data_IF_218707689019
#
_entry.id   IF_218707689019
#
_cell.length_a   1.000
_cell.length_b   1.000
_cell.length_c   1.000
_cell.angle_alpha   90.00
_cell.angle_beta   90.00
_cell.angle_gamma   90.00
#
_symmetry.space_group_name_H-M   'P 1'
#
loop_
_entity.id
_entity.type
_entity.pdbx_description
1 polymer ?
#
# COMPACT_ATOMS: atom_id res chain seq x y z
N UNK A 1 -76.36 -46.61 -34.73
CA UNK A 1 -75.03 -45.95 -34.41
C UNK A 1 -75.42 -44.38 -35.30
N UNK A 2 -75.83 -43.41 -34.78
CA UNK A 2 -75.99 -41.88 -35.88
C UNK A 2 -74.87 -41.56 -36.06
N UNK A 3 -75.10 -41.94 -37.53
CA UNK A 3 -73.70 -41.30 -38.24
C UNK A 3 -73.19 -39.46 -37.89
N UNK A 4 -74.24 -38.97 -37.35
CA UNK A 4 -73.93 -37.73 -37.24
C UNK A 4 -73.45 -37.27 -35.74
N UNK A 5 -73.54 -38.36 -34.90
CA UNK A 5 -72.74 -38.14 -33.19
C UNK A 5 -71.35 -38.68 -33.79
N UNK A 6 -70.64 -39.42 -34.49
CA UNK A 6 -69.01 -40.12 -34.91
C UNK A 6 -68.49 -38.22 -35.40
N UNK A 7 -69.41 -37.40 -36.26
CA UNK A 7 -68.62 -36.35 -37.35
C UNK A 7 -68.47 -35.86 -35.90
N UNK A 8 -69.30 -34.96 -35.15
CA UNK A 8 -68.69 -34.30 -34.06
C UNK A 8 -67.95 -34.89 -33.27
N UNK A 9 -67.73 -36.22 -33.11
CA UNK A 9 -66.85 -36.73 -32.28
C UNK A 9 -65.34 -36.50 -32.36
N UNK A 10 -64.96 -36.41 -33.94
CA UNK A 10 -64.31 -36.05 -34.21
C UNK A 10 -63.71 -34.99 -35.19
N UNK A 11 -64.75 -34.28 -35.05
CA UNK A 11 -64.23 -32.85 -34.99
C UNK A 11 -63.81 -32.32 -33.69
N UNK A 12 -64.60 -32.85 -32.96
CA UNK A 12 -64.00 -32.40 -31.32
C UNK A 12 -62.55 -32.54 -31.20
N UNK A 13 -62.16 -33.72 -31.46
CA UNK A 13 -61.13 -34.20 -31.40
C UNK A 13 -60.00 -33.47 -32.24
N UNK A 14 -60.22 -33.40 -33.37
CA UNK A 14 -59.60 -32.73 -34.19
C UNK A 14 -59.49 -30.94 -33.64
N UNK A 15 -60.18 -30.66 -33.60
CA UNK A 15 -60.36 -28.84 -32.24
C UNK A 15 -59.28 -29.29 -31.26
N UNK A 16 -59.40 -30.44 -30.77
CA UNK A 16 -58.40 -30.95 -29.18
C UNK A 16 -57.19 -30.70 -29.64
N UNK A 17 -56.93 -31.84 -30.58
CA UNK A 17 -55.14 -32.18 -31.29
C UNK A 17 -54.49 -30.76 -31.79
N UNK A 18 -55.74 -30.05 -32.86
CA UNK A 18 -55.23 -28.32 -32.99
C UNK A 18 -54.69 -27.16 -31.81
N UNK A 19 -55.44 -27.81 -30.90
CA UNK A 19 -55.09 -26.62 -29.87
C UNK A 19 -54.38 -26.77 -29.43
N UNK A 20 -53.81 -28.24 -29.32
CA UNK A 20 -52.78 -28.84 -28.06
C UNK A 20 -51.39 -28.52 -28.86
N UNK A 21 -51.58 -28.72 -30.24
CA UNK A 21 -50.22 -28.22 -30.79
C UNK A 21 -50.32 -26.61 -30.62
N UNK A 22 -51.06 -26.13 -30.68
CA UNK A 22 -50.89 -24.19 -30.94
C UNK A 22 -50.33 -23.99 -29.41
N UNK A 23 -50.86 -24.46 -28.65
CA UNK A 23 -50.16 -24.81 -27.24
C UNK A 23 -48.84 -25.08 -26.69
N UNK A 24 -48.65 -26.32 -27.59
CA UNK A 24 -46.82 -26.61 -27.59
C UNK A 24 -46.45 -25.62 -28.61
N UNK A 25 -46.67 -24.94 -29.35
CA UNK A 25 -45.62 -24.25 -30.05
C UNK A 25 -45.84 -22.89 -29.53
N UNK A 26 -46.54 -22.58 -29.07
CA UNK A 26 -47.00 -21.04 -28.18
C UNK A 26 -45.95 -21.21 -26.72
N UNK A 27 -46.06 -22.20 -26.04
CA UNK A 27 -45.07 -22.66 -25.38
C UNK A 27 -43.55 -22.10 -25.53
N UNK A 28 -43.44 -23.07 -27.03
CA UNK A 28 -41.96 -23.20 -27.42
C UNK A 28 -41.64 -21.74 -28.32
N UNK A 29 -42.01 -20.97 -28.48
CA UNK A 29 -41.83 -19.75 -29.25
C UNK A 29 -42.12 -18.40 -28.07
N UNK A 30 -42.81 -18.56 -27.03
CA UNK A 30 -43.05 -18.00 -25.71
C UNK A 30 -42.14 -18.19 -24.76
N UNK A 31 -41.17 -18.92 -24.73
CA UNK A 31 -40.26 -19.50 -23.45
C UNK A 31 -39.41 -18.08 -23.65
N UNK A 32 -39.05 -17.37 -22.57
CA UNK A 32 -38.28 -16.59 -22.16
C UNK A 32 -36.92 -16.89 -22.85
N UNK A 33 -36.16 -16.96 -23.81
CA UNK A 33 -34.38 -16.85 -23.49
C UNK A 33 -34.32 -17.15 -22.08
N UNK A 34 -33.62 -18.19 -22.19
CA UNK A 34 -32.94 -19.04 -20.62
C UNK A 34 -31.62 -17.58 -20.80
N UNK A 35 -31.08 -16.95 -20.17
CA UNK A 35 -30.14 -16.46 -19.87
C UNK A 35 -29.31 -16.99 -19.90
N UNK A 36 -28.07 -17.35 -20.96
CA UNK A 36 -27.14 -18.37 -20.70
C UNK A 36 -26.27 -18.01 -19.34
N UNK A 37 -26.85 -17.29 -18.21
CA UNK A 37 -25.43 -16.72 -17.26
C UNK A 37 -25.91 -17.83 -15.87
N UNK A 38 -27.05 -18.44 -15.97
CA UNK A 38 -26.72 -20.09 -15.10
C UNK A 38 -25.46 -20.51 -15.16
N UNK A 39 -24.60 -20.23 -16.38
CA UNK A 39 -23.26 -21.08 -16.67
C UNK A 39 -22.13 -20.13 -15.31
N UNK A 40 -21.98 -19.15 -15.47
CA UNK A 40 -20.43 -18.98 -15.04
C UNK A 40 -20.90 -18.90 -13.10
N UNK A 41 -21.99 -19.16 -12.87
CA UNK A 41 -22.22 -19.13 -11.06
C UNK A 41 -21.83 -20.38 -10.25
N UNK A 42 -20.76 -20.39 -9.48
CA UNK A 42 -19.75 -21.32 -8.27
C UNK A 42 -18.65 -21.67 -9.85
N UNK A 43 -18.26 -20.73 -11.03
CA UNK A 43 -16.94 -20.84 -11.64
C UNK A 43 -15.88 -20.82 -11.07
N UNK A 44 -14.47 -20.57 -11.07
CA UNK A 44 -13.72 -19.78 -10.25
C UNK A 44 -13.16 -18.61 -11.77
N UNK A 45 -12.79 -17.46 -10.49
CA UNK A 45 -12.40 -16.27 -11.22
C UNK A 45 -11.29 -16.77 -12.10
N UNK A 46 -10.11 -17.34 -11.23
CA UNK A 46 -9.05 -17.56 -12.40
C UNK A 46 -8.41 -19.50 -12.34
N UNK A 47 -9.13 -20.30 -12.77
CA UNK A 47 -8.69 -21.30 -12.41
C UNK A 47 -7.61 -21.89 -12.64
N UNK A 48 -6.69 -20.95 -13.57
CA UNK A 48 -5.28 -21.56 -13.59
C UNK A 48 -4.35 -21.18 -12.73
N UNK A 49 -5.18 -20.51 -11.61
CA UNK A 49 -4.09 -19.87 -10.49
C UNK A 49 -4.72 -20.49 -9.43
N UNK A 50 -3.84 -21.85 -8.69
CA UNK A 50 -3.54 -22.76 -7.80
C UNK A 50 -2.60 -22.67 -7.03
N UNK A 51 -1.56 -21.98 -7.45
CA UNK A 51 -0.19 -21.95 -6.30
C UNK A 51 0.09 -20.73 -6.15
N UNK A 52 -0.24 -20.14 -5.08
CA UNK A 52 0.32 -19.21 -4.27
C UNK A 52 1.50 -18.58 -4.61
N UNK A 53 2.63 -19.67 -4.36
CA UNK A 53 4.10 -19.33 -4.75
C UNK A 53 4.37 -19.13 -5.66
N UNK A 54 3.33 -18.94 -7.33
CA UNK A 54 3.81 -18.40 -8.85
C UNK A 54 3.96 -16.79 -8.44
N UNK A 55 3.16 -16.31 -7.41
CA UNK A 55 3.04 -14.73 -7.37
C UNK A 55 4.26 -14.36 -7.34
N UNK A 56 5.35 -13.32 -8.16
CA UNK A 56 6.22 -13.02 -8.17
C UNK A 56 5.74 -11.07 -8.29
N UNK A 57 4.71 -10.54 -8.50
CA UNK A 57 4.58 -9.20 -7.96
C UNK A 57 2.98 -9.21 -7.26
N UNK A 58 2.61 -8.00 -6.89
CA UNK A 58 0.97 -7.51 -6.81
C UNK A 58 1.28 -6.27 -6.80
N UNK A 59 0.08 -5.56 -7.43
CA UNK A 59 -0.02 -4.18 -7.45
C UNK A 59 -1.36 -4.36 -6.86
N UNK A 60 -1.64 -3.03 -6.16
CA UNK A 60 -2.79 -2.34 -5.64
C UNK A 60 -3.20 -0.82 -5.86
N UNK A 61 -4.21 -0.63 -6.62
CA UNK A 61 -4.70 0.45 -7.12
C UNK A 61 -6.16 0.64 -6.15
N UNK A 62 -5.96 2.06 -5.44
CA UNK A 62 -7.24 2.36 -5.00
C UNK A 62 -7.05 3.78 -5.27
N UNK A 63 -8.78 4.53 -5.40
CA UNK A 63 -9.07 6.28 -6.09
C UNK A 63 -9.17 6.82 -4.04
N UNK A 64 -8.22 8.01 -3.84
CA UNK A 64 -8.20 8.64 -2.62
C UNK A 64 -9.52 10.22 -2.73
N UNK A 65 -10.31 9.88 -2.83
CA UNK A 65 -11.39 11.31 -2.86
C UNK A 65 -11.31 12.53 -2.39
N UNK A 66 -10.24 12.61 -1.55
CA UNK A 66 -9.88 13.84 -0.68
C UNK A 66 -8.88 14.42 -1.92
N UNK A 67 -7.60 13.96 -2.14
CA UNK A 67 -6.96 14.36 -3.06
C UNK A 67 -7.42 14.30 -4.72
N UNK A 68 -8.48 13.71 -5.27
CA UNK A 68 -8.62 13.10 -6.03
C UNK A 68 -7.53 12.80 -7.23
N UNK A 69 -6.88 11.74 -6.59
CA UNK A 69 -5.56 10.89 -7.67
C UNK A 69 -5.24 9.15 -6.82
N UNK A 70 -5.48 8.77 -7.76
CA UNK A 70 -5.17 6.70 -7.54
C UNK A 70 -3.46 6.37 -6.93
N UNK A 71 -3.88 6.15 -5.49
CA UNK A 71 -2.70 5.31 -4.83
C UNK A 71 -2.69 4.29 -5.11
N UNK A 72 -0.94 4.49 -5.74
CA UNK A 72 -0.65 3.11 -6.05
C UNK A 72 0.29 2.64 -4.94
N UNK A 73 0.27 0.74 -4.60
CA UNK A 73 0.97 0.01 -3.79
C UNK A 73 1.63 -0.79 -4.60
N UNK A 74 3.14 -1.02 -5.19
CA UNK A 74 3.51 -2.34 -5.54
C UNK A 74 4.59 -3.18 -4.87
N UNK A 75 4.58 -4.43 -5.09
CA UNK A 75 5.90 -5.26 -4.52
C UNK A 75 6.10 -6.16 -5.91
N UNK A 76 7.20 -6.55 -5.98
CA UNK A 76 7.75 -7.32 -6.88
C UNK A 76 9.24 -7.79 -6.72
N UNK A 77 9.25 -9.00 -7.31
CA UNK A 77 10.67 -9.90 -7.40
C UNK A 77 11.20 -9.46 -8.65
N UNK A 78 12.12 -9.00 -8.30
CA UNK A 78 13.22 -8.31 -9.79
C UNK A 78 14.92 -8.53 -8.50
N UNK A 79 15.93 -9.64 -8.73
CA UNK A 79 16.59 -10.15 -8.00
C UNK A 79 17.08 -9.94 -6.28
N UNK A 80 15.40 -9.99 -5.98
CA UNK A 80 14.79 -9.33 -4.89
C UNK A 80 13.86 -8.94 -4.80
N UNK A 81 12.79 -8.80 -3.25
CA UNK A 81 11.61 -8.18 -3.53
C UNK A 81 11.75 -7.02 -3.00
N UNK A 82 11.36 -5.90 -3.80
CA UNK A 82 11.38 -4.76 -3.68
C UNK A 82 9.95 -3.93 -3.64
N UNK A 83 9.74 -3.06 -3.49
CA UNK A 83 8.51 -2.18 -3.47
C UNK A 83 8.95 -0.73 -3.99
N UNK A 84 8.05 -0.64 -5.62
CA UNK A 84 8.53 0.03 -6.30
C UNK A 84 7.94 1.52 -6.19
N UNK A 85 7.03 1.51 -5.53
CA UNK A 85 6.19 3.09 -5.18
C UNK A 85 7.23 3.40 -4.24
N UNK A 86 8.02 2.44 -3.84
CA UNK A 86 8.97 3.52 -2.25
C UNK A 86 10.68 3.54 -2.73
N UNK A 87 10.89 3.62 -3.85
CA UNK A 87 11.92 3.80 -4.22
C UNK A 87 12.83 2.30 -4.74
N UNK A 88 11.94 1.44 -5.03
CA UNK A 88 12.81 0.34 -5.13
C UNK A 88 13.08 -0.78 -3.64
N UNK A 89 12.77 0.10 -2.93
CA UNK A 89 12.92 0.04 -1.10
C UNK A 89 12.92 -1.77 -1.04
N UNK A 90 14.71 -2.50 -0.67
CA UNK A 90 14.68 -3.93 0.00
C UNK A 90 12.99 -4.22 0.54
N UNK A 91 12.49 -5.15 0.51
CA UNK A 91 10.75 -5.71 1.24
C UNK A 91 11.37 -7.00 1.61
N UNK A 92 10.88 -7.34 2.65
CA UNK A 92 9.98 -8.95 2.74
C UNK A 92 9.09 -9.30 2.84
N UNK A 93 8.93 -9.83 1.63
CA UNK A 93 7.51 -9.88 0.57
C UNK A 93 7.00 -11.29 0.65
N UNK A 94 7.85 -12.15 0.52
CA UNK A 94 7.77 -13.45 0.09
C UNK A 94 6.48 -13.98 0.83
N UNK A 95 6.39 -14.11 2.12
CA UNK A 95 4.96 -14.61 3.22
C UNK A 95 3.82 -13.74 2.81
N UNK A 96 3.96 -12.35 2.54
CA UNK A 96 2.65 -11.53 2.78
C UNK A 96 2.43 -11.22 1.17
N UNK A 97 2.82 -11.64 0.03
CA UNK A 97 2.42 -11.96 -1.12
C UNK A 97 2.18 -13.47 -1.16
N UNK A 98 2.13 -14.24 -1.02
CA UNK A 98 2.26 -15.47 -0.27
C UNK A 98 0.58 -15.70 -0.23
N UNK A 99 0.26 -14.84 1.07
CA UNK A 99 -1.01 -14.44 2.13
C UNK A 99 -2.07 -13.64 0.89
N UNK A 100 -1.37 -12.81 0.42
CA UNK A 100 -2.16 -11.77 -0.34
C UNK A 100 -3.31 -13.11 -1.91
N UNK A 101 -2.22 -13.96 -2.04
CA UNK A 101 -2.09 -14.55 -3.54
C UNK A 101 -3.26 -15.44 -2.81
N UNK A 102 -3.04 -16.01 -1.60
CA UNK A 102 -4.10 -17.31 -1.03
C UNK A 102 -5.72 -16.78 -0.65
N UNK A 103 -5.36 -15.70 -0.67
CA UNK A 103 -7.16 -15.03 -0.53
C UNK A 103 -8.05 -14.92 -1.80
N UNK A 104 -7.24 -14.87 -3.43
CA UNK A 104 -7.76 -15.09 -4.25
C UNK A 104 -7.70 -16.54 -5.08
N UNK A 105 -7.02 -17.26 -5.08
CA UNK A 105 -7.03 -18.53 -5.54
C UNK A 105 -8.43 -19.53 -5.14
N UNK A 106 -8.68 -19.62 -6.12
CA UNK A 106 -10.46 -20.89 -5.86
C UNK A 106 -11.67 -19.81 -5.64
N UNK A 107 -11.80 -18.33 -5.99
CA UNK A 107 -12.59 -17.55 -5.80
C UNK A 107 -13.57 -17.58 -6.63
N UNK A 108 -14.57 -18.09 -5.89
CA UNK A 108 -15.87 -18.27 -7.10
C UNK A 108 -16.42 -17.31 -7.42
N UNK A 109 -17.42 -17.38 -8.69
CA UNK A 109 -18.32 -16.30 -8.90
C UNK A 109 -19.99 -16.46 -8.63
N UNK A 110 -19.78 -15.53 -7.66
CA UNK A 110 -21.15 -15.34 -6.70
C UNK A 110 -22.14 -15.34 -7.58
N UNK A 111 -23.43 -14.87 -6.80
CA UNK A 111 -24.60 -14.24 -7.92
C UNK A 111 -24.69 -13.28 -8.75
N UNK A 112 -24.71 -13.25 -9.86
CA UNK A 112 -24.63 -12.02 -10.79
C UNK A 112 -25.23 -10.93 -10.09
N UNK A 113 -24.96 -9.78 -9.89
CA UNK A 113 -24.86 -8.47 -10.07
C UNK A 113 -25.95 -7.62 -11.15
N UNK A 114 -24.53 -7.43 -11.88
CA UNK A 114 -25.38 -6.40 -13.15
C UNK A 114 -24.03 -6.90 -14.12
N UNK A 115 -24.20 -6.69 -15.68
CA UNK A 115 -23.82 -6.96 -16.66
C UNK A 115 -23.67 -5.50 -17.36
N UNK A 116 -23.91 -4.39 -16.52
CA UNK A 116 -24.42 -3.54 -17.09
C UNK A 116 -23.03 -2.54 -17.12
N UNK A 117 -22.62 -1.36 -17.82
CA UNK A 117 -20.96 -0.93 -17.55
C UNK A 117 -21.94 0.48 -16.80
N UNK A 118 -22.91 0.99 -17.29
CA UNK A 118 -23.83 1.75 -16.18
C UNK A 118 -24.14 1.96 -15.14
N UNK A 119 -23.70 0.83 -14.10
CA UNK A 119 -24.02 0.19 -13.16
C UNK A 119 -22.72 -0.11 -11.98
N UNK A 120 -21.74 0.35 -12.69
CA UNK A 120 -20.26 0.45 -12.22
C UNK A 120 -20.42 1.48 -10.86
N UNK A 121 -20.46 2.17 -11.57
CA UNK A 121 -20.66 3.10 -10.34
C UNK A 121 -21.19 3.39 -8.98
N UNK A 122 -21.98 2.88 -9.01
CA UNK A 122 -23.10 2.72 -7.61
C UNK A 122 -22.78 1.45 -6.95
N UNK A 123 -22.03 0.19 -7.54
CA UNK A 123 -21.55 -0.63 -7.12
C UNK A 123 -20.36 -0.84 -6.90
N UNK A 124 -19.25 0.52 -6.98
CA UNK A 124 -18.08 0.70 -6.65
C UNK A 124 -17.41 0.19 -7.16
N UNK A 125 -17.16 -0.08 -8.52
CA UNK A 125 -16.54 -1.48 -9.46
C UNK A 125 -15.74 -0.49 -10.18
N UNK A 126 -15.93 0.87 -10.42
CA UNK A 126 -15.14 1.40 -11.25
C UNK A 126 -13.31 1.41 -11.90
N UNK A 127 -12.62 1.34 -12.47
CA UNK A 127 -11.37 1.02 -12.35
C UNK A 127 -10.73 2.37 -11.52
N UNK A 128 -10.21 2.02 -10.29
CA UNK A 128 -9.16 3.43 -9.89
C UNK A 128 -8.12 4.28 -10.84
N UNK A 129 -7.74 3.00 -11.99
CA UNK A 129 -6.56 3.43 -12.95
C UNK A 129 -7.34 3.85 -14.20
N UNK A 130 -8.52 4.07 -14.25
CA UNK A 130 -9.20 4.93 -15.66
C UNK A 130 -9.11 6.48 -15.48
N UNK A 131 -8.07 6.96 -16.48
CA UNK A 131 -8.50 8.04 -16.55
C UNK A 131 -9.13 8.83 -17.57
N UNK A 132 -9.74 7.60 -18.93
CA UNK A 132 -11.30 8.31 -19.27
C UNK A 132 -11.96 8.79 -18.54
N UNK A 133 -12.20 8.25 -17.71
CA UNK A 133 -13.92 7.61 -16.73
C UNK A 133 -13.60 9.39 -15.57
N UNK A 134 -14.47 10.14 -15.87
CA UNK A 134 -14.18 11.89 -15.22
C UNK A 134 -15.23 11.48 -13.71
N UNK A 135 -15.68 10.30 -13.42
CA UNK A 135 -16.26 10.11 -12.30
C UNK A 135 -14.95 9.77 -11.09
N UNK A 136 -15.08 10.76 -9.87
CA UNK A 136 -14.57 10.80 -8.70
C UNK A 136 -14.89 9.93 -8.03
N UNK A 137 -16.17 9.36 -8.03
CA UNK A 137 -17.26 7.97 -7.47
C UNK A 137 -17.29 6.99 -7.58
N UNK A 138 -17.52 5.96 -7.06
CA UNK A 138 -17.89 5.33 -7.35
C UNK A 138 -16.25 3.71 -7.86
N UNK A 139 -15.18 4.22 -7.79
CA UNK A 139 -13.91 3.86 -8.09
C UNK A 139 -13.20 2.39 -7.16
N UNK A 140 -13.40 1.23 -7.49
CA UNK A 140 -13.13 0.30 -6.70
C UNK A 140 -11.46 0.01 -6.18
N UNK A 141 -11.34 -0.90 -6.01
CA UNK A 141 -9.84 -0.86 -5.23
C UNK A 141 -9.30 -2.57 -6.07
N UNK A 142 -8.78 -1.68 -7.02
CA UNK A 142 -7.75 -3.01 -8.14
C UNK A 142 -6.81 -3.38 -7.41
N UNK A 143 -6.97 -4.92 -7.98
CA UNK A 143 -5.55 -6.01 -7.00
C UNK A 143 -4.96 -6.65 -8.57
N UNK A 144 -4.12 -6.55 -8.75
CA UNK A 144 -3.42 -7.31 -9.57
C UNK A 144 -2.37 -8.62 -9.00
N UNK A 145 -2.08 -9.63 -9.36
CA UNK A 145 -0.97 -10.30 -9.59
C UNK A 145 -0.59 -11.15 -10.29
N UNK A 146 0.76 -11.01 -10.56
CA UNK A 146 1.77 -11.45 -11.66
C UNK A 146 2.33 -12.75 -11.65
N UNK A 147 3.01 -13.95 -12.47
CA UNK A 147 4.01 -14.44 -12.37
C UNK A 147 4.69 -13.73 -13.91
N UNK A 148 6.44 -12.85 -13.48
CA UNK A 148 6.86 -12.44 -14.21
C UNK A 148 6.40 -12.06 -15.29
N UNK A 149 5.70 -10.79 -15.11
CA UNK A 149 4.38 -10.16 -15.98
C UNK A 149 3.08 -10.67 -16.77
N UNK A 150 3.24 -12.20 -16.45
CA UNK A 150 1.84 -13.08 -16.51
C UNK A 150 0.28 -12.61 -15.66
N UNK A 151 -0.31 -12.30 -15.73
CA UNK A 151 -1.52 -11.78 -15.00
C UNK A 151 -1.89 -13.13 -15.03
N UNK A 152 -2.15 -13.46 -12.90
CA UNK A 152 -2.69 -14.27 -12.81
C UNK A 152 -3.80 -14.19 -12.24
N UNK A 153 -4.20 -12.97 -11.75
CA UNK A 153 -5.17 -12.60 -11.07
C UNK A 153 -5.57 -11.08 -10.98
N UNK A 154 -6.53 -10.31 -11.36
CA UNK A 154 -6.35 -8.98 -11.80
C UNK A 154 -8.05 -8.57 -11.74
N UNK A 155 -8.45 -7.68 -10.33
CA UNK A 155 -9.96 -7.77 -10.25
C UNK A 155 -9.85 -6.43 -9.31
N UNK A 156 -11.73 -5.65 -9.71
CA UNK A 156 -11.73 -4.61 -9.21
C UNK A 156 -12.91 -4.74 -8.10
N UNK A 157 -12.46 -4.70 -6.51
CA UNK A 157 -13.02 -4.66 -5.50
C UNK A 157 -13.76 -3.61 -5.49
N UNK A 158 -15.47 -3.21 -5.49
CA UNK A 158 -16.19 -2.34 -5.18
C UNK A 158 -16.56 -2.72 -3.51
N UNK A 159 -17.90 -2.09 -3.39
CA UNK A 159 -18.44 -1.89 -2.21
C UNK A 159 -19.10 -2.97 -1.40
N UNK A 160 -19.29 -2.97 -0.54
CA UNK A 160 -20.09 -3.92 0.25
C UNK A 160 -21.44 -4.19 -0.56
N UNK A 161 -22.02 -4.95 -0.65
CA UNK A 161 -23.40 -5.39 -0.73
C UNK A 161 -24.00 -5.22 0.14
N UNK A 162 -25.25 -4.25 -0.39
CA UNK A 162 -26.00 -3.77 0.77
C UNK A 162 -26.91 -4.89 1.08
N UNK A 163 -27.43 -4.68 2.69
CA UNK A 163 -27.83 -5.95 3.70
C UNK A 163 -27.42 -7.08 3.42
N UNK A 164 -26.02 -7.08 3.46
CA UNK A 164 -24.98 -8.13 3.74
C UNK A 164 -23.99 -7.50 3.20
N UNK A 165 -23.74 -7.83 4.93
CA UNK A 165 -21.97 -7.01 5.28
C UNK A 165 -20.73 -8.36 5.04
N UNK A 166 -21.62 -9.45 4.88
CA UNK A 166 -19.68 -10.78 4.17
C UNK A 166 -20.08 -10.77 2.91
N UNK A 167 -20.26 -9.88 2.00
CA UNK A 167 -20.17 -10.25 0.51
C UNK A 167 -20.09 -8.63 0.20
N UNK A 168 -19.30 -8.91 -0.91
CA UNK A 168 -18.97 -7.70 -1.98
C UNK A 168 -18.83 -7.63 -3.48
N UNK A 169 -18.95 -6.35 -3.67
CA UNK A 169 -19.14 -6.74 -5.05
C UNK A 169 -17.71 -6.98 -5.80
N UNK A 170 -17.74 -7.29 -7.03
CA UNK A 170 -16.36 -8.26 -7.57
C UNK A 170 -16.75 -7.92 -8.92
N UNK A 171 -15.74 -7.54 -9.75
CA UNK A 171 -15.48 -7.23 -11.11
C UNK A 171 -13.61 -7.68 -11.59
N UNK A 172 -13.99 -8.66 -12.22
CA UNK A 172 -12.17 -9.17 -13.13
C UNK A 172 -12.57 -8.40 -14.20
N UNK A 173 -11.33 -7.60 -13.94
CA UNK A 173 -10.88 -6.78 -15.01
C UNK A 173 -10.92 -6.80 -16.30
N UNK A 174 -11.33 -6.28 -17.34
CA UNK A 174 -11.83 -6.46 -18.69
C UNK A 174 -13.15 -6.97 -18.90
N UNK A 175 -14.02 -7.64 -17.82
CA UNK A 175 -15.67 -7.65 -17.84
C UNK A 175 -16.62 -6.80 -17.52
N UNK A 176 -17.53 -6.32 -18.15
CA UNK A 176 -18.25 -5.68 -17.38
C UNK A 176 -19.42 -6.22 -16.27
N UNK A 177 -19.36 -7.87 -16.41
CA UNK A 177 -20.14 -8.69 -15.31
C UNK A 177 -19.75 -8.67 -14.17
N UNK A 178 -20.56 -7.90 -13.26
CA UNK A 178 -19.92 -7.80 -11.81
C UNK A 178 -21.20 -8.81 -10.88
N UNK A 179 -20.29 -9.51 -9.64
CA UNK A 179 -20.75 -10.98 -9.01
C UNK A 179 -20.52 -10.05 -7.40
N UNK A 180 -21.23 -10.81 -6.30
CA UNK A 180 -21.83 -10.65 -5.37
C UNK A 180 -20.70 -11.64 -4.73
N UNK A 181 -19.44 -11.40 -4.33
CA UNK A 181 -18.33 -12.49 -3.51
C UNK A 181 -18.45 -12.61 -2.01
N UNK A 182 -18.53 -13.61 -1.56
CA UNK A 182 -18.24 -13.68 0.20
C UNK A 182 -16.61 -13.84 -0.02
N UNK A 183 -15.91 -12.79 -0.20
CA UNK A 183 -14.48 -12.81 0.20
C UNK A 183 -13.79 -11.69 0.92
N UNK A 184 -12.60 -12.26 1.50
CA UNK A 184 -11.84 -11.03 2.22
C UNK A 184 -11.06 -11.21 1.74
N UNK A 185 -10.66 -9.99 1.07
CA UNK A 185 -9.32 -9.89 -0.06
C UNK A 185 -8.09 -9.38 1.73
N UNK A 186 -7.29 -9.71 2.30
CA UNK A 186 -6.27 -9.91 3.04
C UNK A 186 -5.17 -9.30 2.03
N UNK A 187 -5.00 -7.84 1.99
CA UNK A 187 -4.08 -7.13 1.00
C UNK A 187 -3.47 -5.84 1.59
N UNK A 188 -2.32 -5.62 2.33
CA UNK A 188 -1.86 -4.21 2.54
C UNK A 188 -0.98 -3.78 1.67
N UNK A 189 -1.32 -2.31 1.76
CA UNK A 189 -0.45 -1.16 0.90
C UNK A 189 0.20 -0.58 1.94
N UNK A 190 0.02 -0.95 3.36
CA UNK A 190 1.05 0.01 4.27
C UNK A 190 2.49 -0.16 4.07
N UNK A 191 3.66 0.19 3.87
CA UNK A 191 4.74 0.69 3.73
C UNK A 191 5.62 -0.66 4.26
N UNK A 192 5.20 -1.04 5.55
CA UNK A 192 5.57 -1.28 7.08
C UNK A 192 5.09 -2.83 7.32
N UNK A 193 4.36 -3.39 6.62
CA UNK A 193 3.83 -4.92 6.54
C UNK A 193 4.80 -5.30 5.47
N UNK A 194 5.16 -4.87 4.41
CA UNK A 194 6.04 -5.49 3.66
C UNK A 194 7.74 -4.92 3.51
N UNK A 195 8.11 -4.13 4.56
CA UNK A 195 10.00 -3.95 4.49
C UNK A 195 9.88 -4.12 6.33
N UNK A 196 11.23 -4.42 6.86
CA UNK A 196 11.71 -4.63 7.90
C UNK A 196 12.02 -2.50 8.32
N UNK A 197 10.88 -2.83 9.75
CA UNK A 197 10.69 -1.22 9.93
C UNK A 197 12.01 -0.63 11.04
N UNK A 198 12.12 -1.76 11.86
CA UNK A 198 13.04 -1.33 13.02
C UNK A 198 14.54 -1.08 12.45
N UNK A 199 14.42 0.48 12.97
CA UNK A 199 15.52 1.06 12.04
C UNK A 199 17.17 0.80 12.86
N UNK A 200 16.84 0.72 14.48
CA UNK A 200 17.65 0.37 15.29
C UNK A 200 18.40 -0.63 14.92
N UNK A 201 17.35 -2.19 15.23
CA UNK A 201 17.93 -3.44 15.08
C UNK A 201 18.01 -3.96 16.62
N UNK A 202 17.57 -2.48 17.53
CA UNK A 202 17.90 -2.41 18.73
C UNK A 202 16.87 -2.80 19.97
N UNK A 203 17.17 -3.27 20.87
CA UNK A 203 15.58 -3.43 22.12
C UNK A 203 15.97 -2.73 23.04
N UNK A 204 15.36 -1.87 24.16
CA UNK A 204 15.55 -0.96 24.96
C UNK A 204 16.67 -1.72 26.01
N UNK A 205 16.95 -2.72 26.04
CA UNK A 205 18.13 -3.61 26.72
C UNK A 205 19.58 -3.02 26.44
N UNK A 206 19.60 -3.48 24.56
CA UNK A 206 20.75 -3.17 24.11
C UNK A 206 21.36 -1.52 24.48
N UNK A 207 20.64 0.05 24.61
CA UNK A 207 21.16 0.57 24.62
C UNK A 207 21.74 1.22 26.56
N UNK A 208 23.05 1.15 26.77
CA UNK A 208 24.07 1.27 27.63
C UNK A 208 24.38 2.69 27.78
N UNK A 209 24.51 3.93 27.12
CA UNK A 209 24.97 5.05 26.97
C UNK A 209 23.91 5.75 25.98
N UNK A 210 23.21 7.21 26.54
CA UNK A 210 22.58 8.00 25.84
C UNK A 210 23.69 9.40 25.80
N UNK A 211 23.73 9.83 24.90
CA UNK A 211 24.72 11.14 24.98
C UNK A 211 24.01 12.04 23.90
N UNK A 212 23.51 13.07 24.46
CA UNK A 212 23.03 14.51 24.37
C UNK A 212 23.48 15.59 24.03
N UNK A 213 23.92 15.86 22.65
CA UNK A 213 24.57 17.25 22.41
C UNK A 213 23.96 18.48 21.98
N UNK A 214 24.06 19.47 22.40
CA UNK A 214 23.51 21.02 22.01
C UNK A 214 24.16 21.70 21.63
N UNK A 215 24.71 22.09 20.17
CA UNK A 215 25.57 23.62 19.99
C UNK A 215 25.46 24.89 20.84
N UNK A 216 26.28 25.37 21.41
CA UNK A 216 26.34 26.45 22.11
C UNK A 216 26.78 27.44 21.04
N UNK A 217 26.04 28.56 20.89
CA UNK A 217 26.09 29.58 20.54
C UNK A 217 26.35 30.74 21.22
N UNK A 218 26.79 31.72 20.89
CA UNK A 218 27.16 32.95 21.47
C UNK A 218 26.02 34.17 21.36
N UNK A 219 25.48 35.27 21.79
CA UNK A 219 25.16 36.41 21.89
C UNK A 219 25.34 37.01 19.84
N UNK A 220 26.15 36.90 19.41
CA UNK A 220 26.89 37.37 18.52
C UNK A 220 26.34 35.69 17.39
N UNK A 221 25.65 34.46 17.59
CA UNK A 221 25.85 33.69 16.93
C UNK A 221 26.31 32.73 16.25
N UNK A 222 27.91 32.93 17.34
CA UNK A 222 29.00 32.32 16.97
C UNK A 222 29.22 31.07 17.79
N UNK A 223 30.04 29.78 16.45
CA UNK A 223 29.98 28.59 17.90
C UNK A 223 30.53 28.45 18.83
N UNK A 224 30.56 28.09 20.19
CA UNK A 224 31.55 28.00 21.51
C UNK A 224 31.68 26.75 22.06
N UNK A 225 31.15 25.35 20.75
CA UNK A 225 31.14 24.56 21.62
C UNK A 225 29.92 23.77 21.58
N UNK A 226 29.96 22.52 22.03
CA UNK A 226 28.52 21.68 22.57
C UNK A 226 28.65 21.30 24.07
N UNK A 227 27.47 21.48 24.86
CA UNK A 227 26.70 21.35 26.01
C UNK A 227 26.48 19.59 25.76
N UNK A 228 27.16 18.61 26.18
CA UNK A 228 27.14 17.52 26.67
C UNK A 228 26.43 16.83 27.83
N UNK A 229 25.25 15.55 27.70
CA UNK A 229 24.54 15.29 28.56
C UNK A 229 25.21 13.67 28.45
N UNK A 230 25.24 13.05 29.29
CA UNK A 230 25.94 11.93 29.14
C UNK A 230 25.22 10.98 30.26
N UNK A 231 24.32 9.72 29.93
CA UNK A 231 23.58 8.93 30.70
C UNK A 231 24.11 7.35 30.30
N UNK A 232 24.68 6.76 31.05
CA UNK A 232 25.20 5.13 31.06
C UNK A 232 24.92 4.34 32.12
N UNK A 233 24.65 3.12 31.68
CA UNK A 233 24.53 2.31 32.43
C UNK A 233 25.22 0.69 31.98
N UNK A 234 26.05 -0.11 33.33
CA UNK A 234 26.66 -1.37 32.53
C UNK A 234 25.60 -2.66 31.68
N UNK A 235 24.58 -2.88 32.21
CA UNK A 235 23.81 -3.68 31.25
C UNK A 235 22.39 -3.23 31.68
N UNK A 236 21.26 -3.59 30.99
CA UNK A 236 19.92 -4.44 31.34
C UNK A 236 19.90 -4.31 33.12
N UNK A 237 18.69 -3.37 33.51
CA UNK A 237 18.76 -3.83 34.90
C UNK A 237 19.80 -3.00 36.18
N UNK A 238 20.61 -2.50 35.47
CA UNK A 238 21.51 -1.96 36.31
C UNK A 238 20.99 -0.42 36.48
N UNK A 239 21.28 0.26 37.69
CA UNK A 239 20.66 2.29 37.30
C UNK A 239 21.26 2.70 36.26
N UNK A 240 20.72 4.03 35.88
CA UNK A 240 21.60 4.90 34.81
C UNK A 240 22.41 5.43 35.77
N UNK A 241 23.44 6.05 35.45
CA UNK A 241 24.45 7.12 35.75
C UNK A 241 24.22 8.05 34.92
N UNK A 242 24.72 9.62 35.51
CA UNK A 242 24.96 10.85 35.31
C UNK A 242 26.47 11.52 35.81
N UNK A 243 27.42 11.81 35.03
CA UNK A 243 28.58 11.96 35.56
C UNK A 243 28.75 13.36 36.65
N UNK A 244 27.93 13.72 36.04
CA UNK A 244 27.63 15.57 37.00
C UNK A 244 26.64 15.76 37.71
N UNK A 245 25.88 14.79 38.01
CA UNK A 245 24.65 14.41 39.35
C UNK A 245 25.54 14.83 40.95
N UNK A 246 24.78 15.69 41.88
CA UNK A 246 25.00 15.84 42.65
C UNK A 246 24.07 15.45 43.31
N UNK A 247 24.89 13.83 43.86
CA UNK A 247 23.28 12.69 44.53
C UNK A 247 23.04 13.07 46.09
N UNK A 248 23.71 13.95 46.51
CA UNK A 248 22.90 14.44 47.66
C UNK A 248 21.66 15.06 47.83
N UNK A 249 21.06 15.95 46.92
CA UNK A 249 20.68 16.78 46.70
C UNK A 249 19.63 16.75 45.28
N UNK A 250 20.26 15.93 44.41
CA UNK A 250 19.56 15.74 42.99
C UNK A 250 19.23 14.13 42.88
N UNK A 251 18.26 13.46 42.16
CA UNK A 251 17.85 12.54 41.68
C UNK A 251 17.52 12.18 40.31
N UNK A 252 18.34 11.69 39.24
CA UNK A 252 17.64 10.78 38.28
C UNK A 252 16.07 10.33 37.88
N UNK A 253 15.31 11.46 37.51
CA UNK A 253 14.06 10.59 36.90
C UNK A 253 14.12 9.22 35.62
N UNK A 254 14.49 8.60 36.74
CA UNK A 254 14.16 7.13 35.73
C UNK A 254 13.15 6.64 34.72
N UNK A 255 11.84 7.01 35.44
CA UNK A 255 10.95 7.04 34.07
C UNK A 255 11.21 7.64 33.01
N UNK A 256 11.68 8.88 33.06
CA UNK A 256 11.64 9.66 32.15
C UNK A 256 12.82 8.86 31.04
N UNK A 257 13.64 8.42 31.47
CA UNK A 257 14.74 7.97 30.56
C UNK A 257 14.32 6.83 30.09
N UNK A 258 13.61 5.51 30.98
CA UNK A 258 13.05 4.39 30.29
C UNK A 258 12.08 5.04 28.83
N UNK A 259 11.47 5.96 29.70
CA UNK A 259 10.54 6.57 28.34
C UNK A 259 11.52 7.00 26.63
N UNK A 260 12.41 7.65 27.15
CA UNK A 260 12.77 7.84 26.30
C UNK A 260 13.84 6.65 25.58
N UNK A 261 14.33 5.87 26.32
CA UNK A 261 14.72 4.33 25.95
C UNK A 261 14.15 3.43 25.20
N UNK A 262 12.40 3.70 25.65
CA UNK A 262 11.51 2.75 24.64
C UNK A 262 10.63 3.91 23.91
N UNK A 263 11.16 5.22 23.42
CA UNK A 263 10.55 5.76 22.27
C UNK A 263 11.82 5.70 20.86
N UNK A 264 12.92 5.53 21.51
CA UNK A 264 14.01 5.01 20.69
C UNK A 264 13.90 3.77 19.91
N UNK A 265 13.94 2.48 20.99
CA UNK A 265 13.68 1.02 20.22
C UNK A 265 12.25 1.24 19.82
N UNK A 266 11.10 1.92 19.75
CA UNK A 266 9.88 1.94 19.19
C UNK A 266 10.13 2.85 17.54
N UNK A 267 10.98 3.85 17.81
CA UNK A 267 11.31 4.60 16.38
C UNK A 267 10.93 2.94 15.12
N UNK A 268 10.24 3.49 14.11
CA UNK A 268 9.69 2.59 13.34
C UNK A 268 9.44 3.35 11.68
N UNK A 269 10.66 3.21 10.63
CA UNK A 269 10.13 3.36 9.34
C UNK A 269 9.06 2.93 8.97
N UNK A 270 8.72 4.82 8.45
CA UNK A 270 6.91 4.86 7.81
C UNK A 270 6.82 4.75 6.35
N UNK A 271 8.08 5.06 5.98
CA UNK A 271 8.17 4.94 4.76
C UNK A 271 9.78 5.44 4.12
N UNK A 272 10.28 5.52 2.83
CA UNK A 272 11.10 5.70 2.66
C UNK A 272 11.46 6.87 1.18
N UNK A 273 12.50 7.66 1.00
CA UNK A 273 12.43 8.86 -0.10
C UNK A 273 14.22 8.76 -0.33
N UNK A 274 14.28 9.42 -1.70
CA UNK A 274 15.75 9.70 -1.88
C UNK A 274 16.15 10.59 -1.26
N UNK A 275 17.40 10.37 -1.09
CA UNK A 275 18.62 11.46 -0.32
C UNK A 275 18.29 12.77 -1.76
N UNK A 276 18.27 14.45 -1.09
CA UNK A 276 18.30 15.44 -1.81
C UNK A 276 19.98 15.24 -3.13
N UNK A 277 19.52 15.68 -4.41
CA UNK A 277 20.57 15.38 -5.40
C UNK A 277 20.38 16.65 -5.96
N UNK A 278 21.36 16.80 -6.60
CA UNK A 278 21.93 18.32 -7.83
C UNK A 278 22.67 17.42 -8.45
N UNK A 279 21.85 17.70 -10.15
CA UNK A 279 22.48 17.13 -11.36
C UNK A 279 22.56 15.58 -11.32
N UNK A 280 21.67 14.96 -10.78
CA UNK A 280 21.74 13.78 -10.31
C UNK A 280 22.50 12.88 -9.51
N UNK A 281 23.28 13.88 -8.76
CA UNK A 281 24.16 13.51 -8.11
C UNK A 281 23.65 13.40 -6.69
N UNK A 282 23.69 12.37 -5.65
CA UNK A 282 23.21 12.78 -4.22
C UNK A 282 24.28 14.00 -3.70
N UNK A 283 23.59 14.80 -3.15
CA UNK A 283 24.21 15.58 -2.18
C UNK A 283 24.83 15.13 -0.76
N UNK A 284 24.39 14.62 -0.18
CA UNK A 284 24.57 14.08 1.23
C UNK A 284 25.28 12.33 1.28
N UNK A 285 26.21 12.21 2.17
CA UNK A 285 26.84 10.44 2.21
C UNK A 285 26.24 10.04 3.13
N UNK A 286 26.18 8.84 3.49
CA UNK A 286 24.99 7.67 4.31
C UNK A 286 25.38 8.59 5.54
N UNK A 287 26.38 9.24 5.77
CA UNK A 287 26.61 9.82 7.56
C UNK A 287 25.96 11.37 7.19
N UNK A 288 25.20 11.86 6.39
CA UNK A 288 24.28 12.73 6.62
C UNK A 288 25.67 13.87 6.19
N UNK A 289 27.14 14.12 5.71
CA UNK A 289 28.42 14.81 5.74
C UNK A 289 27.84 15.38 3.61
N UNK A 290 29.11 16.08 3.76
CA UNK A 290 28.64 16.48 2.04
C UNK A 290 29.43 15.06 1.48
N UNK A 291 28.77 15.05 -0.08
CA UNK A 291 29.20 13.36 -0.16
C UNK A 291 30.50 14.26 -0.99
N UNK A 292 31.63 13.14 -0.80
CA UNK A 292 32.88 13.02 -1.28
C UNK A 292 33.12 12.73 -2.56
N UNK A 293 31.87 12.11 -3.55
CA UNK A 293 31.73 12.11 -4.65
C UNK A 293 31.79 13.34 -5.77
N UNK A 294 31.22 14.10 -5.09
CA UNK A 294 31.23 15.57 -5.98
C UNK A 294 32.06 16.57 -6.07
N UNK A 295 32.65 17.04 -7.18
CA UNK A 295 33.95 17.11 -7.64
C UNK A 295 34.15 18.38 -6.98
N UNK A 296 35.16 18.60 -6.09
CA UNK A 296 35.79 19.77 -5.69
C UNK A 296 35.68 20.77 -5.95
N UNK A 297 36.15 20.75 -7.80
CA UNK A 297 36.05 22.37 -8.68
C UNK A 297 34.35 22.42 -8.77
N UNK A 298 33.37 21.69 -8.78
CA UNK A 298 31.77 21.88 -8.49
C UNK A 298 31.73 22.74 -7.23
N UNK A 299 31.70 21.78 -6.44
CA UNK A 299 31.89 22.35 -5.06
C UNK A 299 32.75 23.91 -4.87
N UNK A 300 34.01 24.36 -5.34
CA UNK A 300 34.10 25.51 -5.70
C UNK A 300 33.84 26.79 -6.21
N UNK A 301 32.47 26.30 -7.22
CA UNK A 301 31.46 27.22 -7.84
C UNK A 301 30.88 27.75 -6.95
N UNK A 302 30.71 29.08 -6.96
CA UNK A 302 29.82 29.94 -6.07
C UNK A 302 28.01 29.62 -6.41
N UNK A 303 27.95 29.62 -7.71
CA UNK A 303 26.82 29.29 -7.83
C UNK A 303 26.27 27.64 -7.97
N UNK A 304 26.79 26.64 -7.72
CA UNK A 304 26.40 25.75 -7.36
C UNK A 304 26.54 24.97 -5.80
N UNK A 305 27.20 26.17 -4.98
CA UNK A 305 27.20 25.96 -4.19
C UNK A 305 26.13 26.72 -3.40
N UNK A 306 25.49 27.73 -4.04
CA UNK A 306 23.97 28.62 -3.88
C UNK A 306 22.87 27.44 -4.14
N UNK A 307 23.08 27.21 -5.35
CA UNK A 307 22.11 26.17 -5.72
C UNK A 307 21.73 25.13 -4.77
N UNK A 308 22.80 24.34 -4.42
CA UNK A 308 23.32 22.90 -3.22
C UNK A 308 22.50 23.33 -1.97
N UNK A 309 22.70 24.68 -1.57
CA UNK A 309 22.31 25.02 -0.01
C UNK A 309 21.04 25.12 -0.20
N UNK A 310 20.15 25.48 -1.31
CA UNK A 310 18.40 26.07 -1.54
C UNK A 310 17.99 24.86 -1.53
N UNK A 311 18.78 23.89 -2.15
CA UNK A 311 18.07 22.64 -2.25
C UNK A 311 18.04 21.93 -0.89
N UNK A 312 18.90 21.77 -0.31
CA UNK A 312 19.42 21.21 1.05
C UNK A 312 18.32 21.90 2.06
N UNK A 313 18.11 23.26 2.03
CA UNK A 313 17.31 24.18 3.15
C UNK A 313 15.58 24.08 2.56
N UNK A 314 15.48 23.88 1.45
CA UNK A 314 14.48 23.29 1.18
C UNK A 314 13.35 22.15 1.41
N UNK A 315 14.67 21.16 1.54
CA UNK A 315 14.32 19.42 1.86
C UNK A 315 14.26 19.37 3.27
N UNK A 316 15.54 19.78 3.66
CA UNK A 316 15.34 19.36 5.19
C UNK A 316 15.29 20.71 6.20
N UNK A 317 15.23 22.50 5.59
CA UNK A 317 15.14 23.22 6.77
C UNK A 317 13.67 23.05 7.38
N UNK A 318 12.43 22.74 7.26
CA UNK A 318 11.01 22.25 7.65
C UNK A 318 11.01 20.74 8.55
N UNK A 319 12.31 20.02 8.67
CA UNK A 319 12.21 19.14 9.15
C UNK A 319 13.57 18.95 10.24
N UNK A 320 13.47 19.99 10.48
CA UNK A 320 14.17 21.11 11.75
C UNK A 320 16.25 21.23 11.65
N UNK A 321 16.69 20.87 10.45
CA UNK A 321 17.82 20.31 9.87
C UNK A 321 18.52 21.83 9.46
N UNK A 322 19.23 21.59 9.35
CA UNK A 322 20.20 22.52 8.44
C UNK A 322 21.58 22.62 7.89
N UNK A 323 22.12 23.33 6.94
CA UNK A 323 23.70 23.35 7.02
C UNK A 323 24.24 24.14 7.65
N UNK A 324 25.36 23.17 8.04
CA UNK A 324 26.31 23.92 9.28
C UNK A 324 27.64 23.23 8.77
N UNK A 325 28.57 23.33 9.41
CA UNK A 325 29.99 23.01 9.48
C UNK A 325 30.65 21.91 10.94
N UNK A 326 31.41 20.99 10.66
CA UNK A 326 32.34 20.10 11.68
C UNK A 326 33.19 20.74 12.44
N UNK A 327 33.91 20.35 13.00
CA UNK A 327 35.16 20.75 13.61
C UNK A 327 36.14 20.79 12.89
N UNK A 328 36.29 20.64 11.89
CA UNK A 328 37.16 20.58 11.14
C UNK A 328 36.60 21.15 9.60
N UNK A 329 35.80 22.04 9.85
CA UNK A 329 35.62 23.29 8.76
C UNK A 329 34.54 22.34 7.80
N UNK A 330 34.55 21.05 7.27
CA UNK A 330 33.75 20.46 6.39
C UNK A 330 32.21 20.60 6.52
N UNK A 331 31.40 20.68 5.42
CA UNK A 331 29.83 20.87 5.34
C UNK A 331 29.03 19.92 5.43
N UNK A 332 28.22 20.05 6.52
CA UNK A 332 27.44 18.88 6.89
C UNK A 332 25.93 19.29 7.39
N UNK A 333 25.28 18.48 7.85
CA UNK A 333 23.76 18.47 7.73
C UNK A 333 23.67 18.77 9.53
N UNK A 334 23.23 19.38 10.51
CA UNK A 334 23.38 19.84 11.67
C UNK A 334 21.41 19.97 12.30
N UNK A 335 21.51 18.83 13.55
CA UNK A 335 19.60 19.27 13.67
C UNK A 335 20.04 20.80 14.41
N UNK A 336 19.34 21.67 14.24
CA UNK A 336 18.81 22.46 15.03
C UNK A 336 18.74 22.89 16.53
N UNK A 337 18.01 21.34 17.11
CA UNK A 337 17.64 20.89 18.30
C UNK A 337 18.66 20.43 19.17
N UNK A 338 20.13 19.90 18.67
CA UNK A 338 21.15 19.24 18.82
C UNK A 338 21.10 17.55 18.27
N UNK A 339 21.63 16.72 18.60
CA UNK A 339 21.73 15.82 18.30
C UNK A 339 21.99 14.57 19.77
N UNK A 340 21.19 13.64 19.84
CA UNK A 340 20.82 12.32 20.88
C UNK A 340 21.74 11.36 20.53
#
# INVERSE_FOLDING_TARGET
MNTKSMIRTFAFAGVAVLSTLLAIASNYFTKPARTGDEGDYGRDFNPEFMDAGKATSMRVAAWDEDTASSKKFAVEYKNGWKIPTFHDYPADGKDQLAKAAASVIGLKRGSLATRYKTDHERLGVIDPLDEENHSTKGRGKRITLTENATILADFIVGNKVEGNDDKIYLRKFGEDKVYKVAARFDVSTKFADWAETDLLKASGGDFTRLRASQPKVNADKEYEGDDTIELTREKLGEPWKLAALDEATEELKVSEIDTMVTTLDDLRLVGVRPRPSIQGRPILSNDLKLNSALPKELIADQRFRTEMFKILRADLGEKGFEVGQDAEGETQIVSREGDL
#
